data_IF_739734702792
#
_entry.id   IF_739734702792
#
_cell.length_a   1.000
_cell.length_b   1.000
_cell.length_c   1.000
_cell.angle_alpha   90.00
_cell.angle_beta   90.00
_cell.angle_gamma   90.00
#
_symmetry.space_group_name_H-M   'P 1'
#
loop_
_entity.id
_entity.type
_entity.pdbx_description
1 polymer ?
#
# COMPACT_ATOMS: atom_id res chain seq x y z
N UNK A 1 -20.35 -29.91 8.60
CA UNK A 1 -19.41 -28.74 9.47
C UNK A 1 -17.70 -28.99 9.72
N UNK A 2 -17.51 -30.19 9.19
CA UNK A 2 -16.32 -30.44 9.33
C UNK A 2 -15.58 -29.68 8.20
N UNK A 3 -16.09 -29.89 7.39
CA UNK A 3 -15.56 -28.74 5.58
C UNK A 3 -15.24 -27.46 6.19
N UNK A 4 -16.68 -26.65 6.62
CA UNK A 4 -16.72 -25.45 7.31
C UNK A 4 -14.69 -25.56 7.78
N UNK A 5 -14.53 -26.18 8.62
CA UNK A 5 -13.28 -26.26 9.21
C UNK A 5 -12.14 -26.11 8.68
N UNK A 6 -12.05 -26.83 7.98
CA UNK A 6 -11.00 -26.78 6.35
C UNK A 6 -10.72 -25.69 5.98
N UNK A 7 -12.56 -25.24 5.53
CA UNK A 7 -12.41 -24.19 4.75
C UNK A 7 -11.33 -23.18 5.39
N UNK A 8 -11.46 -22.76 6.90
CA UNK A 8 -11.25 -21.87 7.56
C UNK A 8 -9.60 -21.55 7.49
N UNK A 9 -9.52 -23.23 7.80
CA UNK A 9 -7.97 -23.12 7.82
C UNK A 9 -7.18 -22.64 6.54
N UNK A 10 -7.66 -23.45 5.08
CA UNK A 10 -7.17 -22.80 3.86
C UNK A 10 -7.31 -21.41 3.76
N UNK A 11 -8.11 -20.61 4.03
CA UNK A 11 -8.76 -19.76 4.01
C UNK A 11 -7.67 -17.96 4.74
N UNK A 12 -6.62 -19.05 6.06
CA UNK A 12 -6.37 -18.09 7.14
C UNK A 12 -5.97 -17.42 6.47
N UNK A 13 -4.29 -17.96 5.71
CA UNK A 13 -3.81 -16.73 4.68
C UNK A 13 -4.02 -16.04 3.90
N UNK A 14 -5.27 -16.39 2.79
CA UNK A 14 -5.74 -14.92 2.11
C UNK A 14 -6.94 -14.26 3.35
N UNK A 15 -7.26 -14.46 4.44
CA UNK A 15 -8.08 -13.36 5.43
C UNK A 15 -6.81 -12.42 5.84
N UNK A 16 -5.48 -12.99 6.26
CA UNK A 16 -4.57 -12.26 6.79
C UNK A 16 -4.34 -10.73 5.54
N UNK A 17 -4.22 -11.03 4.56
CA UNK A 17 -3.95 -9.96 2.93
C UNK A 17 -5.31 -9.25 3.40
N UNK A 18 -6.35 -10.40 3.27
CA UNK A 18 -7.59 -9.10 3.04
C UNK A 18 -8.00 -8.06 4.07
N UNK A 19 -7.68 -8.72 5.36
CA UNK A 19 -7.57 -8.10 6.71
C UNK A 19 -6.40 -6.84 6.44
N UNK A 20 -5.25 -7.25 6.14
CA UNK A 20 -4.17 -5.97 5.22
C UNK A 20 -4.93 -4.86 4.70
N UNK A 21 -5.45 -5.60 3.66
CA UNK A 21 -6.20 -4.67 2.83
C UNK A 21 -7.16 -3.92 3.31
N UNK A 22 -8.23 -3.97 4.08
CA UNK A 22 -9.06 -3.54 5.09
C UNK A 22 -8.56 -2.16 5.68
N UNK A 23 -7.31 -2.87 6.49
CA UNK A 23 -7.14 -2.12 7.07
C UNK A 23 -6.57 -0.70 6.38
N UNK A 24 -5.87 -1.20 5.66
CA UNK A 24 -5.15 0.31 4.60
C UNK A 24 -6.36 1.21 4.55
N UNK A 25 -7.28 0.25 3.95
CA UNK A 25 -8.14 1.25 3.21
C UNK A 25 -8.87 1.99 4.64
N UNK A 26 -8.90 1.98 5.50
CA UNK A 26 -9.74 2.52 6.63
C UNK A 26 -8.47 3.42 6.77
N UNK A 27 -7.15 2.61 7.40
CA UNK A 27 -6.56 3.77 7.94
C UNK A 27 -5.70 4.72 6.95
N UNK A 28 -4.96 4.33 5.86
CA UNK A 28 -3.98 4.88 5.01
C UNK A 28 -4.29 6.23 4.75
N UNK A 29 -3.03 7.12 5.05
CA UNK A 29 -3.40 8.42 4.53
C UNK A 29 -2.08 8.65 3.73
N UNK A 30 -2.56 10.40 3.14
CA UNK A 30 -1.22 11.33 2.25
C UNK A 30 -0.54 11.78 3.01
N UNK A 31 0.43 12.93 3.14
CA UNK A 31 0.18 13.96 3.67
C UNK A 31 -0.56 15.13 3.34
N UNK A 32 -1.01 15.69 3.79
CA UNK A 32 -1.66 16.78 3.91
C UNK A 32 -1.65 17.69 2.78
N UNK A 33 -1.96 18.61 2.38
CA UNK A 33 -2.24 19.30 1.04
C UNK A 33 -0.71 19.08 0.12
N UNK A 34 -0.71 18.03 0.06
CA UNK A 34 0.46 17.04 -1.22
C UNK A 34 -0.34 17.02 -2.46
N UNK A 35 -1.50 17.22 -3.02
CA UNK A 35 -2.19 17.17 -4.21
C UNK A 35 -2.15 15.64 -4.28
N UNK A 36 -1.74 14.76 -3.58
CA UNK A 36 -2.18 13.29 -3.28
C UNK A 36 -3.32 12.48 -2.70
N UNK A 37 -3.58 11.67 -3.63
CA UNK A 37 -5.16 10.92 -2.83
C UNK A 37 -4.57 9.88 -3.01
N UNK A 38 -5.25 8.65 -2.04
CA UNK A 38 -5.07 6.78 -2.55
C UNK A 38 -6.44 6.95 -3.46
N UNK A 39 -5.73 6.34 -4.41
CA UNK A 39 -6.79 5.86 -5.52
C UNK A 39 -7.25 4.18 -5.31
N UNK A 40 -6.50 3.38 -4.77
CA UNK A 40 -6.98 2.22 -4.96
C UNK A 40 -5.90 1.22 -3.55
N UNK A 41 -6.30 0.75 -3.56
CA UNK A 41 -5.95 -0.75 -2.41
C UNK A 41 -6.53 -2.15 -2.76
N UNK A 42 -5.66 -2.60 -3.07
CA UNK A 42 -5.66 -4.04 -3.61
C UNK A 42 -4.55 -5.53 -3.17
N UNK A 43 -5.12 -6.28 -3.04
CA UNK A 43 -4.29 -7.85 -2.96
C UNK A 43 -3.71 -8.13 -4.06
N UNK A 44 -2.67 -8.14 -4.66
CA UNK A 44 -1.89 -8.60 -6.06
C UNK A 44 -1.40 -9.92 -5.91
N UNK A 45 -1.64 -10.94 -4.55
CA UNK A 45 -1.32 -11.88 -4.07
C UNK A 45 -1.03 -12.22 -2.80
N UNK A 46 -1.15 -14.05 -2.66
CA UNK A 46 -1.29 -14.06 -1.09
C UNK A 46 0.09 -13.17 -0.34
N UNK A 47 0.03 -12.45 0.83
CA UNK A 47 0.66 -11.71 1.61
C UNK A 47 1.14 -10.62 0.39
N UNK A 48 0.89 -9.99 -0.43
CA UNK A 48 0.96 -9.23 -1.20
C UNK A 48 -0.20 -8.02 -1.37
N UNK A 49 0.00 -7.17 -1.04
CA UNK A 49 -0.40 -5.93 -1.20
C UNK A 49 -0.04 -4.58 -1.84
N UNK A 50 -0.71 -4.11 -2.48
CA UNK A 50 -0.62 -2.70 -3.39
C UNK A 50 -0.83 -1.57 -2.72
N UNK A 51 -0.71 -0.03 -2.46
CA UNK A 51 -1.70 1.04 -2.55
C UNK A 51 -1.21 1.90 -3.66
N UNK A 52 -2.19 1.99 -4.45
CA UNK A 52 -1.84 3.37 -5.62
C UNK A 52 -2.32 4.23 -5.07
N UNK A 53 -1.72 5.40 -5.35
CA UNK A 53 -1.37 6.88 -4.67
C UNK A 53 -1.86 7.92 -6.40
N UNK A 54 -2.60 8.80 -6.62
CA UNK A 54 -3.08 9.29 -7.42
C UNK A 54 -2.36 11.01 -7.20
N UNK A 55 -1.37 11.31 -7.77
CA UNK A 55 -0.90 12.32 -7.42
C UNK A 55 -1.98 13.71 -8.86
N UNK A 56 -3.15 14.13 -8.13
CA UNK A 56 -4.10 14.80 -8.84
C UNK A 56 -3.80 16.30 -9.02
N UNK A 57 -2.61 16.55 -8.81
CA UNK A 57 -2.21 18.25 -8.45
C UNK A 57 -1.14 18.19 -9.61
N UNK A 58 -1.24 18.95 -10.73
CA UNK A 58 -0.28 19.18 -11.52
C UNK A 58 1.31 19.51 -10.44
N UNK A 59 1.12 20.76 -9.88
CA UNK A 59 2.23 20.78 -8.99
C UNK A 59 3.03 19.51 -8.33
N UNK A 60 2.15 18.73 -7.67
CA UNK A 60 2.72 17.53 -7.18
C UNK A 60 3.27 16.83 -7.95
N UNK A 61 2.98 16.47 -9.17
CA UNK A 61 3.30 15.79 -10.53
C UNK A 61 5.18 16.27 -10.89
N UNK A 62 4.79 17.45 -10.97
CA UNK A 62 5.67 18.08 -10.96
C UNK A 62 7.10 18.02 -10.50
N UNK A 63 6.14 18.12 -9.17
CA UNK A 63 7.86 18.02 -7.79
C UNK A 63 8.19 16.29 -7.80
N UNK A 64 7.20 15.68 -8.09
CA UNK A 64 7.96 14.87 -8.16
C UNK A 64 8.94 14.16 -9.18
N UNK A 65 8.32 14.75 -10.25
CA UNK A 65 9.44 14.27 -11.42
C UNK A 65 10.81 14.80 -11.02
N UNK A 66 10.91 15.97 -10.67
CA UNK A 66 12.37 17.07 -10.24
C UNK A 66 12.90 15.84 -9.09
N UNK A 67 12.69 15.34 -8.65
CA UNK A 67 13.31 14.38 -7.73
C UNK A 67 13.85 13.21 -8.47
N UNK A 68 15.32 12.87 -7.40
CA UNK A 68 16.34 11.95 -8.23
C UNK A 68 15.77 10.68 -7.87
N UNK A 69 16.00 9.50 -8.34
CA UNK A 69 15.26 8.55 -8.27
C UNK A 69 15.48 8.04 -6.64
N UNK A 70 16.22 7.87 -5.56
CA UNK A 70 16.09 7.79 -4.42
C UNK A 70 15.35 8.33 -3.79
N UNK A 71 15.53 9.83 -3.61
CA UNK A 71 14.35 10.71 -3.14
C UNK A 71 13.22 10.57 -3.69
N UNK A 72 12.41 10.09 -5.19
CA UNK A 72 11.24 10.32 -5.41
C UNK A 72 10.80 8.43 -4.56
N UNK A 73 11.97 7.47 -4.39
CA UNK A 73 11.38 6.21 -3.60
C UNK A 73 11.09 6.29 -2.26
N UNK A 74 11.85 7.47 -1.19
CA UNK A 74 11.54 8.06 0.05
C UNK A 74 10.02 8.77 0.04
N UNK A 75 9.84 9.43 -0.67
CA UNK A 75 8.58 10.11 -0.65
C UNK A 75 7.53 9.15 -0.89
N UNK A 76 7.49 8.41 -1.84
CA UNK A 76 7.09 7.22 -1.90
C UNK A 76 6.34 6.78 -0.71
N UNK A 77 7.62 6.29 -0.16
CA UNK A 77 6.96 5.34 1.20
C UNK A 77 6.75 6.13 2.23
N UNK A 78 6.57 7.58 1.98
CA UNK A 78 5.19 8.19 3.40
C UNK A 78 4.40 7.68 3.34
N UNK A 79 3.74 6.74 1.94
CA UNK A 79 2.38 6.59 2.60
C UNK A 79 2.29 5.01 2.91
N UNK A 80 3.72 4.58 3.13
CA UNK A 80 3.96 3.04 3.91
C UNK A 80 2.73 3.27 4.98
N UNK A 81 2.60 1.55 5.68
CA UNK A 81 2.49 1.85 6.76
C UNK A 81 3.04 2.42 7.74
N UNK A 82 3.35 2.76 9.06
CA UNK A 82 4.30 3.12 9.80
C UNK A 82 4.79 1.77 10.71
N UNK A 83 6.24 1.52 10.53
CA UNK A 83 6.69 0.35 12.03
C UNK A 83 6.04 0.80 13.14
N UNK A 84 5.65 -0.74 13.51
CA UNK A 84 5.58 -1.22 14.93
C UNK A 84 3.45 -0.64 14.78
N UNK A 85 2.61 -0.02 13.56
CA UNK A 85 1.45 -0.32 13.80
C UNK A 85 0.40 -1.63 13.83
N UNK A 86 -0.33 -1.69 13.95
CA UNK A 86 -1.18 -3.01 14.31
C UNK A 86 -1.00 -3.36 12.91
N UNK A 87 -1.11 -2.76 11.47
CA UNK A 87 -1.15 -3.80 10.01
C UNK A 87 -0.41 -4.47 10.25
N UNK A 88 1.35 -4.49 10.45
CA UNK A 88 1.90 -5.53 10.83
C UNK A 88 1.93 -6.42 11.45
N UNK A 89 0.93 -6.46 12.36
CA UNK A 89 1.08 -7.10 13.71
C UNK A 89 -0.32 -8.38 12.48
N UNK A 90 -1.08 -7.30 11.95
CA UNK A 90 -2.10 -8.59 11.25
C UNK A 90 -1.80 -9.14 10.07
N UNK A 91 -0.79 -8.09 9.29
CA UNK A 91 -0.17 -9.18 8.06
C UNK A 91 0.49 -10.40 8.34
N UNK A 92 1.29 -9.80 9.25
CA UNK A 92 2.85 -10.49 10.00
C UNK A 92 3.63 -10.39 8.85
N UNK A 93 4.92 -11.06 9.27
CA UNK A 93 6.57 -10.34 8.68
C UNK A 93 6.76 -10.60 7.31
N UNK A 94 6.09 -11.75 6.62
CA UNK A 94 6.30 -12.08 5.01
C UNK A 94 5.92 -11.19 4.43
N UNK A 95 4.63 -10.27 4.48
CA UNK A 95 4.08 -9.35 4.52
C UNK A 95 5.06 -8.60 3.40
N UNK A 96 4.52 -8.39 1.91
CA UNK A 96 4.82 -7.41 1.14
C UNK A 96 3.83 -6.18 1.00
N UNK A 97 3.85 -4.67 0.64
CA UNK A 97 3.04 -3.90 0.87
C UNK A 97 3.99 -2.76 -0.68
N UNK A 98 3.14 -2.73 -1.14
CA UNK A 98 4.23 -2.01 -2.71
C UNK A 98 3.13 -0.72 -2.35
N UNK A 99 3.69 0.48 -2.73
CA UNK A 99 2.81 1.27 -3.45
C UNK A 99 3.62 2.48 -4.35
N UNK A 100 2.30 2.59 -5.41
CA UNK A 100 2.82 3.55 -6.42
C UNK A 100 2.28 4.69 -6.27
N UNK A 101 3.13 6.02 -7.04
CA UNK A 101 2.64 7.05 -7.05
C UNK A 101 2.26 7.06 -8.65
N UNK A 102 1.33 7.44 -9.33
CA UNK A 102 0.67 7.49 -10.30
C UNK A 102 0.49 9.00 -10.89
N UNK A 103 0.19 9.18 -12.03
CA UNK A 103 0.20 10.44 -12.77
C UNK A 103 -0.75 10.42 -13.94
N UNK A 104 -1.58 10.75 -14.02
CA UNK A 104 -3.05 10.70 -15.37
C UNK A 104 -2.57 9.84 -15.80
N UNK A 105 -2.73 8.63 -14.84
CA UNK A 105 -3.13 6.85 -15.46
C UNK A 105 -1.25 6.35 -15.33
N UNK A 106 0.08 7.06 -14.93
CA UNK A 106 0.96 6.11 -15.80
C UNK A 106 1.68 6.04 -14.28
N UNK A 107 2.28 5.38 -13.96
CA UNK A 107 3.35 4.61 -12.73
C UNK A 107 4.56 5.44 -12.68
N UNK A 108 4.66 6.45 -11.95
CA UNK A 108 5.99 7.68 -11.70
C UNK A 108 6.87 6.90 -10.88
N UNK A 109 6.61 6.36 -9.94
CA UNK A 109 7.53 5.75 -8.60
C UNK A 109 7.21 4.75 -7.94
N UNK A 110 7.45 3.56 -8.01
CA UNK A 110 7.26 2.83 -7.12
C UNK A 110 8.25 2.39 -5.75
N UNK A 111 7.86 1.70 -5.02
CA UNK A 111 8.06 1.27 -3.67
C UNK A 111 7.72 0.41 -2.76
N UNK A 112 8.80 -0.26 -1.97
CA UNK A 112 8.65 -1.50 -1.40
C UNK A 112 8.20 -0.53 -0.21
N UNK A 113 7.30 -0.57 1.12
CA UNK A 113 6.85 -0.70 2.37
C UNK A 113 7.73 -2.07 2.98
N UNK A 114 8.49 -1.44 4.31
CA UNK A 114 8.98 -2.18 4.94
C UNK A 114 8.97 -2.33 6.24
N UNK A 115 9.01 -3.50 6.79
CA UNK A 115 8.02 -3.28 8.31
C UNK A 115 9.12 -2.70 9.02
#
# INVERSE_FOLDING_TARGET
AIISIIGLASCGDEDKTSAGVDWLKANQEVPVNSGWKIGEVTATGKGKMEIIVDLYSATAASKLKSLSAMDKGEVARLVCPIRGTEFWEIVGTKATVVVKLTSMGSTEVTAICRR
#
